data_IF_821084028659
#
_entry.id   IF_821084028659
#
_cell.length_a   1.000
_cell.length_b   1.000
_cell.length_c   1.000
_cell.angle_alpha   90.00
_cell.angle_beta   90.00
_cell.angle_gamma   90.00
#
_symmetry.space_group_name_H-M   'P 1'
#
loop_
_entity.id
_entity.type
_entity.pdbx_description
1 polymer ?
#
# COMPACT_ATOMS: atom_id res chain seq x y z
N UNK A 1 6.68 -20.85 2.38
CA UNK A 1 6.45 -19.51 1.62
C UNK A 1 5.18 -18.85 2.85
N UNK A 2 4.97 -17.69 3.04
CA UNK A 2 3.52 -17.38 3.80
C UNK A 2 3.19 -16.90 2.89
N UNK A 3 2.11 -16.86 2.71
CA UNK A 3 0.95 -16.27 1.73
C UNK A 3 0.00 -15.32 2.45
N UNK A 4 -0.01 -15.97 3.45
CA UNK A 4 -1.33 -14.93 4.54
C UNK A 4 -0.45 -13.97 5.68
N UNK A 5 0.69 -14.03 5.21
CA UNK A 5 1.83 -12.58 5.94
C UNK A 5 1.75 -11.70 5.00
N UNK A 6 1.81 -10.64 5.65
CA UNK A 6 2.59 -9.39 5.01
C UNK A 6 3.87 -9.36 5.63
N UNK A 7 4.52 -9.36 3.81
CA UNK A 7 5.50 -9.81 3.97
C UNK A 7 6.29 -8.84 2.75
N UNK A 8 6.67 -7.61 2.53
CA UNK A 8 7.33 -6.93 1.39
C UNK A 8 8.63 -7.24 0.92
N UNK A 9 9.03 -7.69 1.96
CA UNK A 9 10.67 -8.36 1.49
C UNK A 9 10.87 -9.69 0.20
N UNK A 10 9.58 -9.89 0.12
CA UNK A 10 9.23 -11.03 -0.26
C UNK A 10 9.52 -11.04 -2.12
N UNK A 11 9.83 -9.65 -2.70
CA UNK A 11 9.46 -8.93 -3.66
C UNK A 11 11.24 -8.20 -3.86
N UNK A 12 11.91 -8.62 -2.75
CA UNK A 12 13.55 -7.48 -3.11
C UNK A 12 14.00 -8.18 -3.31
N UNK A 13 14.07 -9.80 -3.30
CA UNK A 13 15.06 -10.48 -3.62
C UNK A 13 14.72 -11.88 -4.67
N UNK A 14 15.43 -12.76 -5.14
CA UNK A 14 15.29 -14.28 -5.39
C UNK A 14 14.18 -13.81 -6.75
N UNK A 15 13.10 -15.06 -7.29
CA UNK A 15 12.72 -15.02 -8.35
C UNK A 15 11.60 -13.91 -8.35
N UNK A 16 11.18 -13.38 -7.33
CA UNK A 16 10.10 -12.46 -7.30
C UNK A 16 10.42 -11.20 -7.48
N UNK A 17 11.93 -10.72 -7.25
CA UNK A 17 12.29 -9.39 -7.27
C UNK A 17 12.31 -8.76 -8.67
N UNK A 18 11.80 -9.71 -9.91
CA UNK A 18 11.53 -8.92 -11.21
C UNK A 18 10.21 -8.89 -11.41
N UNK A 19 8.98 -9.19 -10.62
CA UNK A 19 7.71 -9.45 -10.81
C UNK A 19 6.95 -7.93 -11.33
N UNK A 20 6.91 -7.70 -12.56
CA UNK A 20 6.03 -6.80 -13.30
C UNK A 20 4.49 -6.67 -12.44
N UNK A 21 4.19 -5.83 -12.26
CA UNK A 21 2.00 -6.19 -11.44
C UNK A 21 1.50 -5.23 -12.85
N UNK A 22 1.85 -4.81 -14.32
CA UNK A 22 1.46 -4.29 -15.05
C UNK A 22 0.84 -5.79 -16.04
N UNK A 23 0.69 -7.04 -15.49
CA UNK A 23 -0.15 -7.91 -15.58
C UNK A 23 0.61 -8.96 -16.57
N UNK A 24 1.79 -8.84 -16.75
CA UNK A 24 3.14 -10.22 -17.59
C UNK A 24 3.13 -11.01 -16.84
N UNK A 25 3.46 -11.15 -15.02
CA UNK A 25 3.66 -12.14 -14.11
C UNK A 25 1.93 -12.68 -13.46
N UNK A 26 2.46 -14.14 -14.02
CA UNK A 26 0.97 -14.59 -13.11
C UNK A 26 0.76 -14.21 -11.49
N UNK A 27 1.83 -14.59 -11.08
CA UNK A 27 2.13 -14.73 -9.47
C UNK A 27 1.60 -13.39 -8.86
N UNK A 28 1.27 -12.20 -9.86
CA UNK A 28 0.77 -11.60 -9.16
C UNK A 28 0.27 -10.01 -10.40
N UNK A 29 -1.42 -10.29 -9.93
CA UNK A 29 -2.24 -9.61 -11.19
C UNK A 29 -2.86 -8.40 -10.42
N UNK A 30 -2.60 -7.55 -9.93
CA UNK A 30 -3.62 -6.69 -8.74
C UNK A 30 -4.63 -5.93 -10.18
N UNK A 31 -4.07 -5.55 -11.58
CA UNK A 31 -5.15 -4.81 -12.41
C UNK A 31 -5.77 -5.75 -13.53
N UNK A 32 -5.10 -7.06 -13.18
CA UNK A 32 -5.51 -8.00 -14.46
C UNK A 32 -4.57 -7.88 -15.13
N UNK A 33 -5.14 -8.84 -16.68
CA UNK A 33 -3.94 -8.97 -17.91
C UNK A 33 -4.82 -8.92 -19.23
N UNK A 34 -4.06 -8.72 -20.07
CA UNK A 34 -4.57 -9.33 -21.20
C UNK A 34 -5.67 -7.73 -21.73
N UNK A 35 -6.41 -8.21 -22.89
CA UNK A 35 -7.05 -7.30 -23.29
C UNK A 35 -8.39 -6.27 -22.51
N UNK A 36 -8.71 -6.61 -21.43
CA UNK A 36 -9.36 -6.31 -20.63
C UNK A 36 -8.61 -5.74 -19.26
N UNK A 37 -7.43 -5.68 -19.36
CA UNK A 37 -6.40 -5.20 -17.99
C UNK A 37 -6.94 -3.46 -17.56
N UNK A 38 -6.86 -3.31 -16.11
CA UNK A 38 -7.31 -1.54 -15.87
C UNK A 38 -6.50 -0.79 -16.33
N UNK A 39 -7.41 0.24 -17.34
CA UNK A 39 -6.73 1.06 -18.23
C UNK A 39 -5.84 2.15 -16.83
N UNK A 40 -6.15 2.41 -16.14
CA UNK A 40 -5.46 3.01 -15.08
C UNK A 40 -4.43 2.63 -14.25
N UNK A 41 -3.58 1.61 -14.88
CA UNK A 41 -2.79 0.30 -14.17
C UNK A 41 -1.35 1.39 -14.24
N UNK A 42 -1.03 2.14 -14.51
CA UNK A 42 0.15 2.99 -15.51
C UNK A 42 0.20 4.22 -14.01
N UNK A 43 -1.02 5.23 -14.06
CA UNK A 43 -1.33 6.42 -13.31
C UNK A 43 -1.55 5.74 -11.98
N UNK A 44 -2.14 4.57 -11.25
CA UNK A 44 -2.27 3.96 -10.32
C UNK A 44 -1.08 3.47 -9.72
N UNK A 45 -0.39 2.68 -10.34
CA UNK A 45 1.57 2.88 -9.93
C UNK A 45 2.23 3.74 -9.16
N UNK A 46 1.93 4.36 -10.11
CA UNK A 46 2.57 6.09 -10.22
C UNK A 46 1.85 6.71 -8.97
N UNK A 47 0.94 6.87 -8.49
CA UNK A 47 0.01 7.82 -8.09
C UNK A 47 0.16 7.06 -6.30
N UNK A 48 0.17 5.73 -6.32
CA UNK A 48 0.42 5.45 -5.06
C UNK A 48 1.72 5.22 -4.39
N UNK A 49 2.45 4.90 -5.39
CA UNK A 49 4.13 5.24 -4.81
C UNK A 49 4.28 6.91 -4.69
N UNK A 50 3.94 7.75 -4.95
CA UNK A 50 3.70 8.98 -4.79
C UNK A 50 3.07 9.42 -3.66
N UNK A 51 1.81 9.02 -3.02
CA UNK A 51 1.11 9.36 -2.18
C UNK A 51 1.96 8.45 -1.44
N UNK A 52 2.32 7.18 -0.77
CA UNK A 52 2.80 6.58 0.17
C UNK A 52 4.01 7.56 0.47
N UNK A 53 4.89 7.29 -0.44
CA UNK A 53 6.32 8.50 -0.79
C UNK A 53 6.12 9.62 0.56
N UNK A 54 5.07 10.21 0.17
CA UNK A 54 4.81 11.51 0.21
C UNK A 54 4.51 11.40 1.84
N UNK A 55 3.25 10.47 2.37
CA UNK A 55 2.72 10.14 3.76
C UNK A 55 3.96 9.82 4.37
N UNK A 56 4.45 8.81 3.69
CA UNK A 56 5.81 7.79 4.68
C UNK A 56 6.98 9.33 5.18
N UNK A 57 7.02 9.87 4.14
CA UNK A 57 8.50 10.84 4.42
C UNK A 57 7.89 11.93 5.16
N UNK A 58 6.74 12.57 5.39
CA UNK A 58 6.20 13.50 5.65
C UNK A 58 5.69 13.37 7.48
N UNK A 59 5.52 12.37 7.79
CA UNK A 59 4.49 12.07 9.04
C UNK A 59 4.98 10.71 9.79
N UNK A 60 4.95 11.14 11.07
CA UNK A 60 4.98 9.53 11.89
C UNK A 60 3.66 9.73 12.32
N UNK A 61 3.51 8.24 12.14
CA UNK A 61 2.11 7.70 12.54
C UNK A 61 1.92 6.75 13.68
N UNK A 62 0.92 6.89 14.55
CA UNK A 62 0.72 6.42 16.25
C UNK A 62 -1.12 5.92 15.94
N UNK A 63 -1.21 4.61 16.43
CA UNK A 63 -2.16 4.10 16.88
C UNK A 63 -3.00 4.98 17.74
N UNK A 64 -4.32 4.81 18.14
CA UNK A 64 -5.46 5.16 19.00
C UNK A 64 -4.56 4.91 20.31
N UNK A 65 -4.85 5.57 21.25
CA UNK A 65 -4.26 5.16 22.60
C UNK A 65 -5.61 4.08 23.21
N UNK A 66 -5.03 2.91 23.31
CA UNK A 66 -6.11 1.50 23.91
C UNK A 66 -6.00 0.81 22.72
N UNK A 67 -5.23 0.94 21.14
CA UNK A 67 -5.80 0.02 19.83
C UNK A 67 -3.68 -0.34 20.18
N UNK A 68 -3.90 -2.10 20.34
CA UNK A 68 -2.71 -2.41 20.44
C UNK A 68 -2.16 -3.78 19.02
N UNK A 69 -3.79 -3.55 18.49
CA UNK A 69 -3.59 -4.32 17.32
C UNK A 69 -4.99 -3.78 16.03
N UNK A 70 -5.01 -3.86 14.47
CA UNK A 70 -5.67 -3.14 13.56
C UNK A 70 -6.78 -4.17 13.27
N UNK A 71 -7.75 -4.42 13.13
CA UNK A 71 -9.37 -4.75 12.37
C UNK A 71 -8.77 -5.04 11.18
N UNK A 72 -7.90 -6.52 10.30
CA UNK A 72 -7.69 -6.45 9.22
C UNK A 72 -9.06 -7.21 8.29
N UNK A 73 -10.24 -7.18 8.86
CA UNK A 73 -11.40 -7.62 8.38
C UNK A 73 -11.80 -7.04 7.07
N UNK A 74 -12.50 -7.30 6.13
CA UNK A 74 -12.83 -7.01 4.75
C UNK A 74 -14.97 -7.18 4.90
N UNK A 75 -15.32 -5.68 4.32
CA UNK A 75 -16.55 -5.67 4.04
C UNK A 75 -16.67 -6.16 2.32
N UNK A 76 -17.09 -7.19 1.81
CA UNK A 76 -17.39 -7.40 0.51
C UNK A 76 -18.20 -6.99 -0.32
N UNK A 77 -17.42 -6.35 -1.45
CA UNK A 77 -18.33 -5.75 -2.37
C UNK A 77 -17.28 -5.27 -3.59
N UNK A 78 -17.28 -4.28 -4.38
CA UNK A 78 -16.79 -4.33 -6.09
C UNK A 78 -15.51 -4.01 -5.27
N UNK A 79 -15.28 -3.44 -4.53
CA UNK A 79 -13.75 -3.50 -3.79
C UNK A 79 -13.80 -3.88 -2.50
N UNK A 80 -12.65 -4.76 -1.98
CA UNK A 80 -12.31 -4.93 -0.49
C UNK A 80 -11.88 -3.53 0.37
N UNK A 81 -12.47 -3.44 1.19
CA UNK A 81 -13.00 -2.18 2.11
C UNK A 81 -12.50 -2.50 3.60
N UNK A 82 -11.81 -2.18 4.12
CA UNK A 82 -11.79 -2.26 5.92
C UNK A 82 -13.24 -2.55 6.12
N UNK A 83 -13.38 -3.69 7.07
CA UNK A 83 -14.24 -3.47 7.98
C UNK A 83 -14.90 -2.08 8.72
N UNK A 84 -13.46 -2.15 9.40
CA UNK A 84 -13.74 -0.85 10.47
C UNK A 84 -12.82 -0.15 10.08
N UNK A 85 -12.59 0.94 9.55
CA UNK A 85 -11.89 1.94 9.33
C UNK A 85 -10.93 2.73 10.15
N UNK A 86 -9.72 2.93 9.40
CA UNK A 86 -8.27 2.63 10.20
C UNK A 86 -8.85 4.37 10.52
N UNK A 87 -8.02 4.43 11.99
CA UNK A 87 -7.89 5.74 12.78
C UNK A 87 -6.32 5.74 13.02
N UNK A 88 -5.72 6.95 12.78
CA UNK A 88 -4.58 7.54 13.12
C UNK A 88 -4.29 8.77 13.65
N UNK A 89 -3.47 8.73 14.75
CA UNK A 89 -2.74 9.89 14.97
C UNK A 89 -1.65 10.11 14.20
N UNK A 90 -0.98 11.44 13.45
CA UNK A 90 -0.08 11.64 12.60
C UNK A 90 0.67 13.25 13.11
N UNK A 91 1.76 13.38 13.87
CA UNK A 91 2.52 14.46 13.55
C UNK A 91 3.64 14.28 12.53
N UNK A 92 3.96 15.63 11.94
CA UNK A 92 4.96 16.30 11.23
C UNK A 92 6.32 15.43 11.85
N UNK A 93 7.02 14.72 10.67
CA UNK A 93 8.45 14.00 11.14
C UNK A 93 9.71 15.13 10.97
N UNK A 94 9.56 15.75 10.38
CA UNK A 94 10.83 16.81 10.35
C UNK A 94 10.29 18.30 11.38
N UNK A 95 11.04 19.25 11.61
CA UNK A 95 10.61 20.49 11.69
C UNK A 95 9.91 21.62 11.30
N UNK A 96 9.16 22.00 11.35
CA UNK A 96 8.25 23.04 11.25
C UNK A 96 9.00 23.91 10.04
N UNK A 97 10.44 24.61 10.57
CA UNK A 97 11.21 24.86 9.72
C UNK A 97 11.58 24.09 8.27
N UNK A 98 11.35 23.41 7.94
CA UNK A 98 11.98 22.30 7.27
C UNK A 98 10.72 22.60 5.85
N UNK A 99 9.64 22.90 6.42
CA UNK A 99 8.44 22.94 5.05
C UNK A 99 8.07 24.48 5.17
N UNK A 100 8.44 25.14 5.46
CA UNK A 100 8.63 26.77 5.28
C UNK A 100 9.30 27.10 4.13
N UNK A 101 8.98 26.73 2.84
CA UNK A 101 9.83 27.53 1.68
C UNK A 101 9.33 28.81 1.02
#
# INVERSE_FOLDING_TARGET
ENPLEFNPERFLSGKNAKIDPCGNDFELIPFGAGRRICAGTRMAIVLVQYILGTLVHSFDWKLPNGVVDLNMDESFGLALQKKVPLAAFVSPRLSPSTYIS
#
